data_IF_528740323800
#
_entry.id   IF_528740323800
#
_cell.length_a   1.000
_cell.length_b   1.000
_cell.length_c   1.000
_cell.angle_alpha   90.00
_cell.angle_beta   90.00
_cell.angle_gamma   90.00
#
_symmetry.space_group_name_H-M   'P 1'
#
loop_
_entity.id
_entity.type
_entity.pdbx_description
1 polymer ?
#
# COMPACT_ATOMS: atom_id res chain seq x y z
N UNK A 1 -14.71 14.81 3.87
CA UNK A 1 -14.11 13.55 4.85
C UNK A 1 -12.85 13.72 6.01
N UNK A 2 -12.66 13.98 6.97
CA UNK A 2 -12.18 14.12 7.78
C UNK A 2 -11.14 12.45 8.39
N UNK A 3 -9.89 12.15 8.00
CA UNK A 3 -9.16 11.01 8.78
C UNK A 3 -9.18 11.17 9.93
N UNK A 4 -9.27 10.76 11.05
CA UNK A 4 -9.18 10.64 12.36
C UNK A 4 -7.23 10.33 12.77
N UNK A 5 -7.15 11.63 13.14
CA UNK A 5 -5.24 11.75 13.60
C UNK A 5 -4.28 11.62 12.29
N UNK A 6 -5.29 11.95 11.18
CA UNK A 6 -4.15 12.41 10.22
C UNK A 6 -3.88 13.81 10.46
N UNK A 7 -1.75 13.56 9.93
CA UNK A 7 -0.99 14.63 10.19
C UNK A 7 -0.76 14.89 8.39
N UNK A 8 -1.09 16.50 8.56
CA UNK A 8 -1.11 17.22 7.15
C UNK A 8 0.14 17.97 7.29
N UNK A 9 0.84 17.79 7.73
CA UNK A 9 2.44 18.29 7.64
C UNK A 9 3.37 17.67 8.11
N UNK A 10 4.43 16.60 7.26
CA UNK A 10 5.33 15.82 7.18
C UNK A 10 6.34 16.79 6.98
N UNK A 11 7.97 16.59 7.21
CA UNK A 11 9.15 16.59 6.55
C UNK A 11 9.45 15.16 6.57
N UNK A 12 9.95 14.46 5.89
CA UNK A 12 10.46 13.14 6.03
C UNK A 12 10.27 12.19 5.07
N UNK A 13 10.42 10.59 5.25
CA UNK A 13 10.20 9.61 4.86
C UNK A 13 8.68 9.35 4.74
N UNK A 14 7.97 9.44 3.86
CA UNK A 14 6.49 8.50 3.84
C UNK A 14 6.85 6.62 3.72
N UNK A 15 5.58 6.37 4.58
CA UNK A 15 5.82 4.75 4.86
C UNK A 15 4.19 4.82 4.47
N UNK A 16 3.52 4.25 3.50
CA UNK A 16 2.31 3.30 2.95
C UNK A 16 2.39 2.03 3.84
N UNK A 17 1.45 2.22 4.47
CA UNK A 17 1.00 0.82 4.93
C UNK A 17 -0.33 0.18 4.59
N UNK A 18 -0.20 -0.94 3.91
CA UNK A 18 -1.83 -1.83 3.37
C UNK A 18 -1.74 -3.09 4.28
N UNK A 19 -3.16 -3.60 4.62
CA UNK A 19 -3.40 -4.42 4.89
C UNK A 19 -3.05 -5.39 3.94
N UNK A 20 -3.86 -5.40 2.67
CA UNK A 20 -3.73 -6.35 1.22
C UNK A 20 -3.64 -5.51 0.22
N UNK A 21 -2.62 -5.66 -0.35
CA UNK A 21 -2.34 -5.17 -1.66
C UNK A 21 -2.75 -6.16 -3.07
N UNK A 22 -3.58 -5.87 -3.96
CA UNK A 22 -4.52 -6.80 -4.97
C UNK A 22 -3.62 -5.95 -5.90
N UNK A 23 -3.65 -6.93 -7.53
CA UNK A 23 -3.24 -5.97 -9.13
C UNK A 23 -4.55 -4.85 -9.02
N UNK A 24 -3.48 -3.58 -9.28
CA UNK A 24 -4.49 -2.79 -9.27
C UNK A 24 -3.41 -1.06 -8.86
N UNK A 25 -4.23 -0.15 -9.91
CA UNK A 25 -3.63 0.76 -9.65
C UNK A 25 -2.87 2.00 -8.73
N UNK A 26 -3.85 1.29 -7.72
CA UNK A 26 -3.92 2.42 -6.40
C UNK A 26 -3.06 2.74 -5.90
N UNK A 27 -2.23 1.83 -5.48
CA UNK A 27 -0.83 1.94 -4.85
C UNK A 27 0.28 2.90 -5.59
N UNK A 28 0.00 2.53 -7.10
CA UNK A 28 1.07 3.80 -7.90
C UNK A 28 0.04 4.76 -8.09
N UNK A 29 -0.93 4.81 -7.76
CA UNK A 29 -1.46 6.55 -8.14
C UNK A 29 -1.32 7.18 -6.92
N UNK A 30 -1.60 6.68 -5.47
CA UNK A 30 -1.36 6.91 -4.24
C UNK A 30 0.41 7.31 -4.47
N UNK A 31 0.81 7.03 -5.27
CA UNK A 31 2.34 7.34 -5.07
C UNK A 31 3.25 8.32 -5.93
N UNK A 32 2.31 8.37 -6.74
CA UNK A 32 2.01 9.55 -7.78
C UNK A 32 1.72 11.21 -7.10
N UNK A 33 0.49 10.60 -6.41
CA UNK A 33 -0.04 11.68 -5.57
C UNK A 33 0.88 12.50 -4.82
N UNK A 34 1.74 11.47 -3.85
CA UNK A 34 2.08 11.78 -2.81
C UNK A 34 3.52 12.72 -3.67
N UNK A 35 4.11 11.97 -4.60
CA UNK A 35 4.97 12.62 -5.37
C UNK A 35 4.85 14.14 -5.57
N UNK A 36 3.42 14.57 -6.19
CA UNK A 36 3.07 15.51 -7.43
C UNK A 36 2.64 17.09 -5.46
N UNK A 37 2.57 15.93 -4.19
CA UNK A 37 2.49 16.59 -3.43
C UNK A 37 4.06 17.02 -2.21
N UNK A 38 4.65 16.98 -2.81
CA UNK A 38 6.42 17.48 -2.92
C UNK A 38 7.41 16.25 -2.27
N UNK A 39 7.35 15.42 -1.53
CA UNK A 39 8.08 14.21 -1.22
C UNK A 39 8.70 13.46 -2.50
N UNK A 40 9.95 13.38 -2.68
CA UNK A 40 10.79 12.77 -3.30
C UNK A 40 10.50 11.22 -3.36
N UNK A 41 10.38 10.26 -4.69
CA UNK A 41 9.93 8.82 -5.05
C UNK A 41 11.21 8.08 -4.39
N UNK A 42 12.30 8.13 -4.04
CA UNK A 42 13.26 7.83 -3.11
C UNK A 42 13.26 7.95 -1.42
N UNK A 43 11.77 8.77 -1.01
CA UNK A 43 11.66 8.66 0.06
C UNK A 43 9.96 8.29 0.51
N UNK A 44 9.65 7.89 -0.50
CA UNK A 44 8.47 7.40 -0.31
C UNK A 44 8.47 5.71 -0.74
N UNK A 45 8.32 4.88 0.65
CA UNK A 45 8.06 3.23 0.77
C UNK A 45 6.88 2.76 1.37
N UNK A 46 6.10 1.33 0.83
CA UNK A 46 5.62 0.78 0.59
C UNK A 46 5.63 -0.67 1.60
N UNK A 47 4.53 -0.76 2.29
CA UNK A 47 4.92 -1.98 3.35
C UNK A 47 3.28 -2.80 3.09
N UNK A 48 3.07 -3.77 2.96
CA UNK A 48 1.67 -4.39 3.38
C UNK A 48 1.80 -6.15 4.21
N UNK A 49 1.03 -6.28 4.53
CA UNK A 49 0.86 -7.35 5.33
C UNK A 49 0.79 -8.67 4.58
N UNK A 50 0.07 -8.66 3.59
CA UNK A 50 -0.08 -9.40 2.43
C UNK A 50 -0.26 -9.26 0.87
N UNK A 51 -0.20 -9.79 -0.11
CA UNK A 51 0.10 -9.75 -1.22
C UNK A 51 -0.51 -11.13 -2.06
N UNK A 52 -0.92 -10.92 -3.46
CA UNK A 52 -1.38 -11.76 -4.56
C UNK A 52 0.24 -12.23 -5.35
N UNK A 53 0.23 -13.45 -5.67
CA UNK A 53 1.31 -13.75 -6.55
C UNK A 53 1.02 -13.07 -8.03
N UNK A 54 0.05 -12.37 -8.31
CA UNK A 54 -0.22 -11.35 -9.51
C UNK A 54 0.51 -10.10 -9.47
N UNK A 55 0.35 -9.44 -8.22
CA UNK A 55 0.80 -8.09 -7.40
C UNK A 55 2.31 -8.01 -7.58
N UNK A 56 2.94 -9.44 -7.13
CA UNK A 56 3.75 -9.13 -7.21
C UNK A 56 4.42 -9.19 -8.88
N UNK A 57 4.46 -10.00 -9.38
CA UNK A 57 4.43 -10.20 -10.79
C UNK A 57 4.92 -9.02 -12.06
N UNK A 58 3.75 -8.32 -11.42
CA UNK A 58 3.55 -7.48 -12.37
C UNK A 58 4.26 -5.97 -12.07
N UNK A 59 5.63 -6.11 -11.33
CA UNK A 59 6.20 -5.36 -11.27
C UNK A 59 6.65 -3.82 -10.64
N UNK A 60 5.17 -3.42 -10.35
CA UNK A 60 4.97 -2.18 -9.90
C UNK A 60 4.54 -2.11 -8.06
N UNK A 61 4.58 -3.22 -7.60
CA UNK A 61 3.68 -3.03 -6.02
C UNK A 61 4.56 -3.48 -4.95
N UNK A 62 5.19 -2.68 -3.97
CA UNK A 62 5.45 -2.93 -3.22
C UNK A 62 6.93 -3.43 -2.37
N UNK A 63 7.77 -2.29 -1.40
CA UNK A 63 9.20 -2.66 -1.18
C UNK A 63 9.16 -3.63 -0.35
N UNK A 64 8.44 -4.32 0.00
CA UNK A 64 7.98 -5.01 0.91
C UNK A 64 6.34 -5.66 1.43
N UNK A 65 6.85 -6.95 1.80
CA UNK A 65 5.08 -7.74 2.33
C UNK A 65 5.77 -8.77 3.19
N UNK A 66 4.80 -9.46 4.14
CA UNK A 66 4.98 -10.04 4.70
C UNK A 66 4.67 -11.45 4.33
N UNK A 67 3.59 -11.22 4.09
CA UNK A 67 2.73 -12.69 3.25
C UNK A 67 2.55 -13.11 2.22
N UNK A 68 2.94 -13.93 1.11
CA UNK A 68 2.28 -13.77 -0.06
C UNK A 68 1.00 -15.05 0.00
N UNK A 69 0.00 -14.43 -0.58
CA UNK A 69 -1.50 -15.36 -0.30
C UNK A 69 -1.43 -15.80 -1.62
N UNK A 70 -1.73 -17.36 -1.89
CA UNK A 70 -2.03 -18.23 -2.91
C UNK A 70 -3.64 -17.48 -3.97
N UNK A 71 -4.44 -17.23 -3.23
CA UNK A 71 -5.83 -16.57 -3.01
C UNK A 71 -6.40 -15.60 -2.77
N UNK A 72 -6.91 -14.67 -3.14
CA UNK A 72 -7.86 -13.87 -2.34
C UNK A 72 -8.90 -14.10 -1.38
N UNK A 73 -9.42 -14.86 -1.47
CA UNK A 73 -10.17 -15.62 -0.12
C UNK A 73 -9.27 -15.94 1.15
N UNK A 74 -9.24 -14.84 1.66
CA UNK A 74 -8.50 -15.05 2.79
C UNK A 74 -9.21 -14.02 4.22
N UNK A 75 -8.81 -14.15 5.22
CA UNK A 75 -9.52 -13.53 6.10
C UNK A 75 -8.28 -12.58 7.11
N UNK A 76 -8.62 -11.16 7.44
CA UNK A 76 -8.00 -10.35 8.17
C UNK A 76 -8.72 -11.08 10.03
N UNK A 77 -8.09 -10.53 10.74
CA UNK A 77 -8.88 -10.81 12.46
C UNK A 77 -9.85 -9.61 12.08
N UNK A 78 -9.76 -8.66 11.71
CA UNK A 78 -11.38 -7.45 11.26
C UNK A 78 -12.07 -7.81 10.12
N UNK A 79 -12.04 -9.00 9.51
CA UNK A 79 -12.90 -9.12 8.01
C UNK A 79 -11.78 -9.64 7.01
N UNK A 80 -13.10 -10.18 5.93
CA UNK A 80 -12.27 -10.23 4.71
C UNK A 80 -11.41 -9.61 4.16
N UNK A 81 -10.24 -10.05 3.31
CA UNK A 81 -9.37 -9.67 2.51
C UNK A 81 -10.15 -8.47 1.38
N UNK A 82 -11.12 -9.66 0.62
CA UNK A 82 -12.04 -8.67 -0.48
C UNK A 82 -13.42 -8.85 -0.04
N UNK A 83 -14.56 -7.97 0.05
CA UNK A 83 -15.77 -7.71 -0.31
C UNK A 83 -16.09 -7.59 -1.28
#
# INVERSE_FOLDING_TARGET
MQIPNAVSKHEGTVLIVDDFVMPGDFLDSLKQELVAAGPSEDRIRSAAVAVTKISVNNHKALDCYWWLAEDDRFFFPWGKAHE
#
